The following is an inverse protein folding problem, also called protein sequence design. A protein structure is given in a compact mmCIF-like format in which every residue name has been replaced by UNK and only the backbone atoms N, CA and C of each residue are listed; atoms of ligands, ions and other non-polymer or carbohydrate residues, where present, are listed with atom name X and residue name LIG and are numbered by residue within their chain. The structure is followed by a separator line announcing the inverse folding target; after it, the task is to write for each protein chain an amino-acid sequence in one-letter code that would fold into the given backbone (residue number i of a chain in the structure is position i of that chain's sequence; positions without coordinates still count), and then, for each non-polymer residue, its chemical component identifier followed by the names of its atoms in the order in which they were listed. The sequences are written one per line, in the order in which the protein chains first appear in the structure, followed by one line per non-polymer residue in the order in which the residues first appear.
data_IF_346097029370
#
_entry.id   IF_346097029370
#
_cell.length_a   1.000
_cell.length_b   1.000
_cell.length_c   1.000
_cell.angle_alpha   90.00
_cell.angle_beta   90.00
_cell.angle_gamma   90.00
#
_symmetry.space_group_name_H-M   'P 1'
#
loop_
_entity.id
_entity.type
_entity.pdbx_description
1 polymer ?
#
# COMPACT_ATOMS: atom_id res chain seq x y z
N UNK A 1 -20.90 -18.79 -0.81
CA UNK A 1 -20.13 -19.16 -1.92
C UNK A 1 -19.80 -17.69 -2.07
N UNK A 2 -18.42 -16.96 -2.02
CA UNK A 2 -18.09 -15.90 -2.04
C UNK A 2 -17.28 -16.00 -3.35
N UNK A 3 -17.78 -14.51 -3.86
CA UNK A 3 -17.15 -13.85 -5.03
C UNK A 3 -15.72 -13.18 -4.85
N UNK A 4 -14.86 -13.38 -5.11
CA UNK A 4 -13.50 -13.04 -4.95
C UNK A 4 -12.70 -12.60 -6.66
N UNK A 5 -12.43 -11.88 -6.45
CA UNK A 5 -11.06 -11.57 -7.87
C UNK A 5 -10.23 -12.58 -8.44
N UNK A 6 -10.16 -13.07 -9.32
CA UNK A 6 -9.26 -14.08 -9.80
C UNK A 6 -8.49 -13.42 -10.30
N UNK A 7 -6.84 -13.43 -10.10
CA UNK A 7 -6.24 -12.42 -10.75
C UNK A 7 -5.99 -13.23 -12.43
N UNK A 8 -6.00 -14.74 -12.14
CA UNK A 8 -6.17 -15.47 -13.91
C UNK A 8 -7.34 -15.17 -14.83
N UNK A 9 -8.12 -14.92 -14.09
CA UNK A 9 -9.57 -14.71 -15.09
C UNK A 9 -9.58 -13.04 -15.13
N UNK A 10 -8.78 -12.43 -14.35
CA UNK A 10 -9.31 -10.99 -14.13
C UNK A 10 -11.01 -10.24 -13.96
N UNK A 11 -11.67 -11.24 -12.75
CA UNK A 11 -13.02 -11.21 -12.88
C UNK A 11 -13.50 -11.38 -11.81
N UNK A 12 -14.31 -11.34 -10.77
CA UNK A 12 -14.76 -11.53 -9.87
C UNK A 12 -15.41 -12.77 -10.09
N UNK A 13 -15.47 -14.36 -9.27
CA UNK A 13 -15.57 -15.46 -9.70
C UNK A 13 -16.12 -16.19 -8.53
N UNK A 14 -16.95 -16.97 -8.22
CA UNK A 14 -17.17 -18.14 -6.99
C UNK A 14 -15.99 -18.55 -6.34
N UNK A 15 -15.67 -18.79 -5.47
CA UNK A 15 -14.87 -19.51 -4.79
C UNK A 15 -15.32 -20.86 -4.56
N UNK A 16 -14.92 -21.85 -4.51
CA UNK A 16 -14.86 -23.03 -3.97
C UNK A 16 -13.37 -23.59 -2.83
N UNK A 17 -13.81 -24.51 -1.65
CA UNK A 17 -12.69 -24.63 -0.73
C UNK A 17 -12.78 -23.70 0.03
N UNK A 18 -13.84 -22.60 -0.04
CA UNK A 18 -14.00 -21.58 0.97
C UNK A 18 -13.13 -21.72 2.49
N UNK A 19 -12.37 -20.93 2.39
CA UNK A 19 -11.44 -20.87 3.99
C UNK A 19 -11.67 -19.73 4.75
N UNK A 20 -12.03 -19.19 5.75
CA UNK A 20 -11.79 -17.98 6.53
C UNK A 20 -11.22 -18.45 7.64
N UNK A 21 -10.17 -17.19 7.62
CA UNK A 21 -9.05 -16.79 8.53
C UNK A 21 -8.62 -16.06 9.26
N UNK A 22 -8.01 -15.73 9.80
CA UNK A 22 -7.00 -15.12 10.53
C UNK A 22 -5.73 -14.85 10.72
N UNK A 23 -4.99 -14.18 9.63
CA UNK A 23 -3.51 -13.76 9.59
C UNK A 23 -2.94 -13.44 11.64
N UNK A 24 -1.21 -13.87 11.43
CA UNK A 24 -1.46 -13.59 12.50
C UNK A 24 -1.16 -11.70 13.00
N UNK A 25 -0.88 -11.05 12.35
CA UNK A 25 -1.07 -9.61 12.18
C UNK A 25 -3.21 -9.33 12.32
N UNK A 26 -3.48 -9.96 12.95
CA UNK A 26 -5.15 -9.96 13.26
C UNK A 26 -5.72 -9.35 12.06
N UNK A 27 -5.58 -9.80 10.88
CA UNK A 27 -6.35 -9.49 9.73
C UNK A 27 -6.95 -10.59 9.20
N UNK A 28 -8.37 -10.30 8.98
CA UNK A 28 -9.32 -11.35 8.71
C UNK A 28 -9.42 -11.34 7.00
N UNK A 29 -9.21 -12.85 6.60
CA UNK A 29 -8.43 -12.99 5.22
C UNK A 29 -9.71 -14.54 4.82
N UNK A 30 -10.10 -14.08 3.24
CA UNK A 30 -10.89 -15.55 2.73
C UNK A 30 -10.23 -16.11 1.56
N UNK A 31 -9.88 -17.22 1.57
CA UNK A 31 -8.84 -17.60 0.18
C UNK A 31 -9.95 -19.41 0.02
N UNK A 32 -9.20 -19.51 -1.14
CA UNK A 32 -10.09 -20.59 -1.83
C UNK A 32 -9.74 -20.80 -3.33
N UNK A 33 -10.53 -21.56 -4.11
CA UNK A 33 -9.93 -21.73 -5.62
C UNK A 33 -11.14 -21.01 -6.49
N UNK A 34 -10.40 -20.85 -7.57
CA UNK A 34 -11.30 -20.41 -8.75
C UNK A 34 -12.42 -21.21 -9.44
N UNK A 35 -13.60 -21.37 -9.13
CA UNK A 35 -14.38 -22.68 -9.88
C UNK A 35 -13.89 -22.65 -11.42
N UNK A 36 -13.48 -21.37 -11.62
CA UNK A 36 -13.55 -21.28 -13.35
C UNK A 36 -12.06 -21.83 -14.27
N UNK A 37 -10.75 -21.83 -12.92
CA UNK A 37 -9.53 -21.88 -13.60
C UNK A 37 -8.76 -22.12 -12.73
N UNK A 38 -9.14 -22.89 -11.24
CA UNK A 38 -8.35 -23.57 -10.37
C UNK A 38 -7.49 -22.98 -9.64
N UNK A 39 -7.39 -21.45 -9.78
CA UNK A 39 -6.58 -20.38 -9.40
C UNK A 39 -6.55 -20.27 -7.80
N UNK A 40 -5.75 -20.40 -7.02
CA UNK A 40 -5.98 -20.05 -5.78
C UNK A 40 -6.10 -18.34 -5.84
N UNK A 41 -7.35 -18.15 -4.82
CA UNK A 41 -7.75 -17.28 -5.06
C UNK A 41 -7.56 -16.35 -2.64
N UNK A 42 -7.03 -15.36 -2.36
CA UNK A 42 -7.23 -15.11 -1.41
C UNK A 42 -8.00 -13.50 -1.33
N UNK A 43 -8.44 -12.78 -0.58
CA UNK A 43 -8.74 -11.34 -0.27
C UNK A 43 -9.06 -11.41 1.01
N UNK A 44 -8.34 -9.99 1.27
CA UNK A 44 -8.27 -9.72 3.12
C UNK A 44 -9.93 -9.03 3.08
N UNK A 45 -10.33 -8.84 4.16
CA UNK A 45 -12.18 -8.71 4.58
C UNK A 45 -11.66 -7.72 5.79
N UNK A 46 -13.28 -7.56 6.22
CA UNK A 46 -13.31 -6.71 7.87
C UNK A 46 -13.62 -8.14 8.69
N UNK A 47 -13.82 -7.70 9.36
CA UNK A 47 -14.53 -8.35 10.87
C UNK A 47 -15.80 -9.29 10.22
N UNK A 48 -16.60 -8.25 9.65
CA UNK A 48 -17.82 -8.66 9.17
C UNK A 48 -17.73 -9.88 8.31
N UNK A 49 -16.60 -10.28 7.51
CA UNK A 49 -16.21 -11.37 6.05
C UNK A 49 -16.68 -10.86 5.32
N UNK A 50 -16.82 -9.69 5.16
CA UNK A 50 -17.52 -8.78 4.07
C UNK A 50 -16.05 -8.47 3.12
N UNK A 51 -16.02 -8.55 1.72
CA UNK A 51 -15.51 -8.30 0.70
C UNK A 51 -15.76 -6.87 0.36
N UNK A 52 -14.70 -5.70 0.24
CA UNK A 52 -15.15 -4.57 0.19
C UNK A 52 -15.41 -4.15 -1.30
N UNK A 53 -16.26 -3.79 -2.01
CA UNK A 53 -16.41 -3.59 -3.11
C UNK A 53 -15.94 -2.22 -3.02
N UNK A 54 -14.70 -1.77 -3.76
CA UNK A 54 -14.60 -0.06 -4.47
C UNK A 54 -15.22 0.33 -5.78
N UNK A 55 -15.59 1.39 -5.48
CA UNK A 55 -15.69 1.96 -7.13
C UNK A 55 -14.40 2.50 -8.07
N UNK A 56 -14.59 2.46 -8.87
CA UNK A 56 -13.65 2.96 -9.81
C UNK A 56 -13.04 3.73 -9.96
N UNK A 57 -13.71 5.36 -9.19
CA UNK A 57 -12.87 6.14 -9.13
C UNK A 57 -12.34 5.91 -7.74
N UNK A 58 -12.19 5.23 -7.00
CA UNK A 58 -11.79 5.20 -5.29
C UNK A 58 -10.41 4.54 -6.17
N UNK A 59 -10.86 3.18 -6.67
CA UNK A 59 -9.53 2.88 -7.05
C UNK A 59 -8.26 3.50 -8.09
N UNK A 60 -9.02 4.03 -8.38
CA UNK A 60 -8.30 5.17 -9.31
C UNK A 60 -7.21 6.33 -9.18
N UNK A 61 -8.58 7.06 -8.02
CA UNK A 61 -7.55 7.57 -6.49
C UNK A 61 -6.95 7.27 -5.90
N UNK A 62 -6.97 5.88 -5.35
CA UNK A 62 -5.86 5.13 -4.32
C UNK A 62 -4.94 4.94 -5.38
N UNK A 63 -4.85 4.48 -7.00
CA UNK A 63 -3.23 4.58 -7.90
C UNK A 63 -2.48 5.77 -8.33
N UNK A 64 -3.14 7.08 -7.90
CA UNK A 64 -2.62 8.10 -8.24
C UNK A 64 -1.75 8.72 -6.50
N UNK A 65 -2.50 8.25 -5.78
CA UNK A 65 -2.02 8.59 -4.46
C UNK A 65 -0.73 7.65 -4.20
N UNK A 66 -0.97 6.45 -4.45
CA UNK A 66 0.38 5.59 -4.58
C UNK A 66 1.51 5.95 -5.52
N UNK A 67 1.30 6.56 -6.93
CA UNK A 67 2.38 7.26 -7.62
C UNK A 67 3.08 8.53 -7.08
N UNK A 68 2.07 9.36 -6.36
CA UNK A 68 2.70 10.89 -5.86
C UNK A 68 3.22 10.42 -4.47
N UNK A 69 2.97 9.29 -4.10
CA UNK A 69 3.81 8.21 -2.33
C UNK A 69 5.35 7.91 -3.09
N UNK A 70 5.01 6.89 -3.90
CA UNK A 70 6.33 6.43 -4.64
C UNK A 70 7.48 7.66 -5.34
N UNK A 71 6.76 9.02 -5.66
CA UNK A 71 7.73 9.85 -6.14
C UNK A 71 8.40 10.69 -5.14
N UNK A 72 7.62 10.89 -4.07
CA UNK A 72 8.43 11.80 -3.14
C UNK A 72 8.63 10.89 -2.37
N UNK A 73 8.81 9.35 -2.37
CA UNK A 73 9.80 9.08 -1.31
C UNK A 73 10.91 8.46 -2.34
N UNK A 74 11.05 8.93 -3.59
CA UNK A 74 12.35 8.91 -4.55
C UNK A 74 12.75 10.74 -4.34
N UNK A 75 11.94 11.68 -4.28
CA UNK A 75 11.96 12.90 -4.14
C UNK A 75 13.12 12.96 -2.75
N UNK A 76 12.56 12.62 -1.70
CA UNK A 76 13.45 12.69 -0.02
C UNK A 76 14.36 12.15 -0.31
N UNK A 77 14.80 10.91 -0.83
CA UNK A 77 15.74 10.33 -1.02
C UNK A 77 16.78 10.88 -1.66
N UNK A 78 16.67 11.69 -2.87
CA UNK A 78 17.37 12.12 -3.36
C UNK A 78 18.16 13.58 -2.71
N UNK A 79 17.08 14.43 -1.98
CA UNK A 79 17.39 15.42 -1.58
C UNK A 79 18.36 15.35 0.04
N UNK A 80 17.91 14.17 0.33
CA UNK A 80 18.98 13.31 1.67
C UNK A 80 20.41 13.20 0.74
N UNK A 81 20.57 12.56 -0.07
CA UNK A 81 21.98 12.73 -1.09
C UNK A 81 22.94 13.33 -1.09
N UNK A 82 21.63 14.93 -1.55
CA UNK A 82 22.41 15.69 -1.87
C UNK A 82 23.00 16.49 -0.80
N UNK A 83 21.99 16.80 0.38
CA UNK A 83 22.71 17.07 1.27
C UNK A 83 23.90 16.59 2.50
N UNK A 84 23.80 14.91 2.26
CA UNK A 84 25.04 14.27 2.41
C UNK A 84 26.11 14.37 1.87
N UNK A 85 26.25 15.10 0.37
CA UNK A 85 27.41 14.73 -0.37
C UNK A 85 27.88 16.78 -0.14
N UNK A 86 26.78 17.85 -0.18
CA UNK A 86 27.39 18.93 -0.31
C UNK A 86 27.56 19.49 1.29
N UNK A 87 28.96 19.64 1.18
CA UNK A 87 29.57 20.48 2.87
C UNK A 87 28.97 21.72 2.60
N UNK A 88 28.59 22.90 1.88
CA UNK A 88 28.45 23.73 1.57
C UNK A 88 26.94 23.94 1.80
N UNK A 89 25.94 23.01 1.74
CA UNK A 89 24.60 23.19 1.88
C UNK A 89 24.54 22.87 3.71
N UNK A 90 24.85 21.87 3.87
CA UNK A 90 25.68 20.80 5.34
C UNK A 90 25.95 22.36 5.85
N UNK A 91 26.77 23.14 6.14
CA UNK A 91 27.42 24.18 6.91
C UNK A 91 26.55 25.38 6.46
N UNK A 92 25.71 25.61 6.10
CA UNK A 92 24.40 26.68 5.68
C UNK A 92 23.68 26.29 6.72
N UNK A 93 23.31 25.11 6.25
CA UNK A 93 22.00 24.09 7.83
C UNK A 93 22.57 24.11 8.99
N UNK A 94 23.61 24.03 9.35
CA UNK A 94 24.10 24.19 10.35
C UNK A 94 24.26 25.25 11.14
N UNK A 95 24.68 26.50 10.17
CA UNK A 95 24.33 27.93 10.68
C UNK A 95 23.18 28.14 11.01
N UNK A 96 22.33 27.61 10.03
CA UNK A 96 20.69 28.35 10.36
C UNK A 96 20.45 27.48 11.37
N UNK A 97 20.80 26.54 11.73
CA UNK A 97 20.14 25.57 13.05
C UNK A 97 20.75 26.28 14.18
N UNK A 98 22.00 26.86 14.20
CA UNK A 98 22.59 27.41 15.37
C UNK A 98 22.25 28.87 15.51
N UNK A 99 21.84 29.60 14.78
CA UNK A 99 21.36 30.86 14.48
C UNK A 99 20.04 30.85 15.18
N UNK A 100 18.86 29.89 15.18
CA UNK A 100 17.52 29.81 15.33
C UNK A 100 17.32 29.24 16.55
N UNK A 101 18.41 28.26 17.07
CA UNK A 101 18.49 28.04 18.65
C UNK A 101 18.89 28.42 19.74
N UNK A 102 18.88 29.63 19.44
CA UNK A 102 20.19 30.82 19.89
C UNK A 102 18.84 31.96 20.77
N UNK A 103 18.09 31.89 20.17
CA UNK A 103 16.77 32.65 20.03
C UNK A 103 15.99 32.22 21.50
N UNK A 104 16.09 31.14 22.05
CA UNK A 104 15.65 30.63 23.39
C UNK A 104 16.32 30.98 24.96
#
# INVERSE_FOLDING_TARGET
MTEIHCAKCKKKTKTSSEVQDMTDKGRYRIHGDCITCGTHKNTLTGKNWEVKIHSKREVLDAKEKRKKTATNKKAKKLGLKILDADDKVQAYIKRYLKETTKED
#
